data_IF_881828520089
#
_entry.id   IF_881828520089
#
_cell.length_a   1.000
_cell.length_b   1.000
_cell.length_c   1.000
_cell.angle_alpha   90.00
_cell.angle_beta   90.00
_cell.angle_gamma   90.00
#
_symmetry.space_group_name_H-M   'P 1'
#
loop_
_entity.id
_entity.type
_entity.pdbx_description
1 polymer ?
#
# COMPACT_ATOMS: atom_id res chain seq x y z
N UNK A 1 -7.69 19.60 7.16
CA UNK A 1 -7.71 17.99 7.95
C UNK A 1 -7.55 17.64 8.86
N UNK A 2 -6.74 18.39 10.01
CA UNK A 2 -7.67 18.60 10.78
C UNK A 2 -7.83 20.28 11.43
N UNK A 3 -7.04 20.94 10.81
CA UNK A 3 -7.66 22.50 11.31
C UNK A 3 -8.20 23.22 10.95
N UNK A 4 -9.74 22.59 10.22
CA UNK A 4 -11.15 23.24 9.85
C UNK A 4 -12.32 22.13 10.68
N UNK A 5 -11.58 21.34 11.46
CA UNK A 5 -12.81 20.48 12.19
C UNK A 5 -12.91 20.36 13.21
N UNK A 6 -13.56 21.22 14.25
CA UNK A 6 -12.90 21.20 15.92
C UNK A 6 -12.98 20.09 16.10
N UNK A 7 -14.29 19.01 15.73
CA UNK A 7 -14.46 17.78 16.19
C UNK A 7 -13.14 16.92 16.18
N UNK A 8 -12.50 16.84 15.17
CA UNK A 8 -11.49 15.93 14.26
C UNK A 8 -10.53 16.39 15.06
N UNK A 9 -10.33 17.58 15.42
CA UNK A 9 -9.46 18.09 16.25
C UNK A 9 -9.30 17.79 18.13
N UNK A 10 -11.07 17.63 18.83
CA UNK A 10 -11.00 17.04 20.02
C UNK A 10 -10.84 15.87 20.02
N UNK A 11 -11.45 15.14 18.76
CA UNK A 11 -11.29 13.50 18.93
C UNK A 11 -9.94 13.25 18.85
N UNK A 12 -9.07 13.89 18.45
CA UNK A 12 -7.20 13.42 18.30
C UNK A 12 -6.79 13.59 19.57
N UNK A 13 -7.65 14.53 20.52
CA UNK A 13 -6.81 14.74 21.63
C UNK A 13 -6.07 16.04 21.25
N UNK A 14 -6.11 17.62 20.43
CA UNK A 14 -5.65 18.43 19.84
C UNK A 14 -6.60 19.52 20.38
N UNK A 15 -6.07 20.33 21.21
CA UNK A 15 -6.94 21.43 21.22
C UNK A 15 -7.48 22.44 19.56
N UNK A 16 -8.75 22.81 19.31
CA UNK A 16 -9.01 23.58 18.52
C UNK A 16 -8.53 25.14 18.03
N UNK A 17 -7.76 24.76 16.77
CA UNK A 17 -7.01 25.44 16.36
C UNK A 17 -5.75 25.70 16.48
N UNK A 18 -5.17 24.48 17.46
CA UNK A 18 -4.02 24.30 17.93
C UNK A 18 -3.49 22.78 17.64
N UNK A 19 -3.58 22.81 16.26
CA UNK A 19 -3.69 21.12 15.62
C UNK A 19 -2.33 21.32 14.68
N UNK A 20 -1.27 20.35 14.63
CA UNK A 20 0.13 20.08 14.20
C UNK A 20 -0.40 20.61 12.52
N UNK A 21 0.41 20.57 11.69
CA UNK A 21 0.75 20.67 10.01
C UNK A 21 0.20 19.64 9.36
N UNK A 22 -0.29 19.35 8.32
CA UNK A 22 -0.28 18.15 7.78
C UNK A 22 0.78 17.19 7.20
N UNK A 23 2.09 18.30 7.24
CA UNK A 23 3.51 17.67 7.11
C UNK A 23 4.01 17.26 8.07
N UNK A 24 3.15 17.79 9.12
CA UNK A 24 4.27 17.06 10.69
C UNK A 24 3.39 15.81 10.84
N UNK A 25 2.38 15.41 10.30
CA UNK A 25 2.03 14.39 10.44
C UNK A 25 2.60 13.72 9.85
N UNK A 26 2.87 13.69 8.29
CA UNK A 26 3.55 13.08 7.72
C UNK A 26 5.43 12.05 7.90
N UNK A 27 5.71 13.27 9.11
CA UNK A 27 7.41 13.84 9.48
C UNK A 27 6.94 12.41 10.54
N UNK A 28 5.97 12.51 11.09
CA UNK A 28 5.71 11.66 12.62
C UNK A 28 5.73 10.11 12.12
N UNK A 29 4.98 10.21 10.54
CA UNK A 29 4.67 8.47 10.22
C UNK A 29 6.16 8.03 9.63
N UNK A 30 6.65 9.07 9.09
CA UNK A 30 7.74 8.62 8.21
C UNK A 30 9.16 8.10 9.39
N UNK A 31 9.21 8.52 10.67
CA UNK A 31 9.89 7.63 11.71
C UNK A 31 9.72 6.34 12.00
N UNK A 32 8.69 6.10 11.84
CA UNK A 32 8.07 4.50 11.89
C UNK A 32 8.17 4.21 10.63
N UNK A 33 8.67 4.54 9.62
CA UNK A 33 9.06 3.79 8.30
C UNK A 33 10.18 3.16 8.04
N UNK A 34 10.52 1.69 8.94
CA UNK A 34 11.83 0.84 8.87
C UNK A 34 12.23 0.68 7.27
N UNK A 35 11.82 0.59 6.40
CA UNK A 35 13.15 1.31 5.27
C UNK A 35 13.91 2.64 5.09
N UNK A 36 14.53 2.27 4.68
CA UNK A 36 16.04 2.98 4.41
C UNK A 36 15.72 3.83 3.07
N UNK A 37 15.88 5.48 3.30
CA UNK A 37 15.35 6.34 2.19
C UNK A 37 16.16 6.10 0.97
N UNK A 38 17.19 5.68 1.06
CA UNK A 38 18.47 5.30 -0.30
C UNK A 38 17.56 4.28 -0.83
N UNK A 39 17.09 3.19 -0.68
CA UNK A 39 16.45 2.10 -1.16
C UNK A 39 15.08 2.59 -1.50
N UNK A 40 14.15 3.39 -1.07
CA UNK A 40 13.13 3.55 -1.29
C UNK A 40 13.40 4.95 -2.99
N UNK A 41 14.42 5.72 -2.62
CA UNK A 41 14.61 6.35 -3.48
C UNK A 41 15.23 5.91 -5.04
N UNK A 42 16.03 4.71 -4.86
CA UNK A 42 16.24 3.69 -5.82
C UNK A 42 14.97 3.07 -6.38
N UNK A 43 14.01 2.56 -5.78
CA UNK A 43 12.83 2.29 -5.78
C UNK A 43 11.90 3.06 -6.71
N UNK A 44 11.76 4.36 -6.38
CA UNK A 44 11.12 5.28 -7.40
C UNK A 44 11.82 5.74 -8.14
N UNK A 45 12.94 6.04 -8.52
CA UNK A 45 13.94 6.27 -9.79
C UNK A 45 13.79 4.80 -10.47
N UNK A 46 13.23 3.33 -10.03
CA UNK A 46 13.44 2.54 -11.31
C UNK A 46 12.32 2.63 -12.31
N UNK A 47 13.34 1.92 -13.81
CA UNK A 47 12.34 2.37 -14.72
C UNK A 47 12.08 1.29 -15.16
N UNK A 48 10.70 0.72 -15.43
CA UNK A 48 10.05 -0.91 -15.54
C UNK A 48 9.59 -0.75 -16.94
N UNK A 49 9.59 -1.92 -17.87
CA UNK A 49 9.24 -2.09 -18.74
C UNK A 49 7.67 -1.95 -18.88
N UNK A 50 7.21 -1.55 -19.92
CA UNK A 50 5.47 -1.67 -19.96
C UNK A 50 5.04 -3.19 -20.06
N UNK A 51 4.32 -3.28 -18.75
CA UNK A 51 3.31 -4.38 -19.05
C UNK A 51 2.32 -4.30 -20.23
N UNK A 52 2.02 -5.34 -21.18
CA UNK A 52 1.46 -5.73 -22.39
C UNK A 52 -0.15 -6.46 -21.67
N UNK A 53 -1.14 -5.56 -21.86
CA UNK A 53 -2.68 -6.47 -21.88
C UNK A 53 -2.33 -8.41 -22.49
N UNK A 54 -2.50 -8.90 -21.55
CA UNK A 54 -2.82 -10.30 -21.84
C UNK A 54 -3.33 -10.89 -22.86
N UNK A 55 -3.01 -11.60 -24.50
CA UNK A 55 -3.42 -11.22 -25.62
C UNK A 55 -4.52 -12.23 -25.30
N UNK A 56 -4.97 -13.15 -24.58
CA UNK A 56 -5.85 -14.42 -24.47
C UNK A 56 -7.38 -13.46 -23.91
N UNK A 57 -8.04 -13.68 -24.83
CA UNK A 57 -9.69 -12.80 -24.70
C UNK A 57 -10.61 -13.98 -23.76
N UNK A 58 -10.92 -13.43 -22.62
CA UNK A 58 -11.59 -14.85 -22.12
C UNK A 58 -13.13 -14.65 -22.46
N UNK A 59 -13.89 -15.55 -22.20
CA UNK A 59 -15.23 -15.42 -23.09
C UNK A 59 -16.29 -14.61 -21.35
N UNK A 60 -17.00 -13.96 -21.73
CA UNK A 60 -17.86 -13.25 -20.47
C UNK A 60 -17.91 -13.71 -19.26
N UNK A 61 -18.02 -13.50 -18.56
CA UNK A 61 -18.01 -14.49 -17.08
C UNK A 61 -16.94 -15.75 -16.45
N UNK A 62 -16.61 -15.71 -18.04
CA UNK A 62 -15.10 -16.46 -17.33
C UNK A 62 -13.72 -15.83 -16.43
N UNK A 63 -13.56 -15.85 -15.37
CA UNK A 63 -12.55 -15.64 -14.74
C UNK A 63 -11.12 -16.16 -15.26
N UNK A 64 -9.90 -14.84 -14.96
CA UNK A 64 -8.54 -15.71 -14.98
C UNK A 64 -7.99 -15.99 -14.33
N UNK A 65 -7.49 -17.45 -14.56
CA UNK A 65 -6.98 -18.70 -13.86
C UNK A 65 -5.71 -18.02 -12.92
N UNK A 66 -5.65 -18.88 -11.85
CA UNK A 66 -4.68 -18.03 -10.75
C UNK A 66 -3.30 -18.44 -11.20
N UNK A 67 -3.03 -17.16 -11.48
CA UNK A 67 -1.30 -17.04 -11.74
C UNK A 67 -0.47 -17.80 -10.92
N UNK A 68 -0.64 -18.47 -9.88
CA UNK A 68 -0.03 -19.04 -9.02
C UNK A 68 -1.27 -19.91 -8.47
N UNK A 69 -1.17 -21.35 -8.82
CA UNK A 69 -2.13 -22.01 -7.98
C UNK A 69 -1.26 -22.68 -6.81
N UNK A 70 -1.83 -22.96 -5.60
CA UNK A 70 -1.51 -23.48 -4.18
C UNK A 70 -0.60 -22.16 -3.79
N UNK A 71 -0.78 -21.07 -3.73
CA UNK A 71 0.36 -19.71 -2.95
C UNK A 71 -0.27 -20.06 -1.43
N UNK A 72 -1.84 -19.99 -1.30
CA UNK A 72 -2.24 -20.06 -0.32
C UNK A 72 -1.38 -21.45 0.82
N UNK A 73 -1.61 -22.07 0.23
CA UNK A 73 -1.02 -23.20 1.35
C UNK A 73 0.14 -23.20 1.44
N UNK A 74 1.35 -22.60 0.69
CA UNK A 74 2.20 -21.89 0.95
C UNK A 74 2.82 -21.28 1.71
N UNK A 75 1.86 -20.09 1.50
CA UNK A 75 1.57 -19.08 2.64
C UNK A 75 1.95 -19.57 4.05
N UNK A 76 0.53 -20.54 3.97
CA UNK A 76 -0.01 -21.16 5.50
C UNK A 76 1.24 -21.94 5.83
N UNK A 77 2.08 -22.36 5.23
CA UNK A 77 3.03 -23.41 5.58
C UNK A 77 4.39 -23.04 5.87
N UNK A 78 4.55 -21.33 5.66
CA UNK A 78 5.43 -20.40 6.07
C UNK A 78 5.18 -20.02 7.27
N UNK A 79 3.99 -19.80 7.81
CA UNK A 79 3.14 -19.04 8.93
C UNK A 79 3.42 -20.02 10.22
N UNK A 80 3.08 -21.38 10.18
CA UNK A 80 3.12 -23.10 10.73
C UNK A 80 4.33 -22.34 11.16
N UNK A 81 5.58 -22.25 9.79
CA UNK A 81 6.66 -22.82 10.71
C UNK A 81 7.54 -21.36 10.51
N UNK A 82 6.45 -20.64 11.47
CA UNK A 82 7.19 -19.71 12.04
C UNK A 82 8.21 -18.51 10.72
N UNK A 83 8.26 -18.85 9.83
CA UNK A 83 9.12 -18.05 9.23
C UNK A 83 8.05 -16.88 8.14
N UNK A 84 8.73 -15.51 8.19
CA UNK A 84 7.78 -14.33 8.20
C UNK A 84 7.89 -14.58 6.50
N UNK A 85 6.71 -14.64 5.39
CA UNK A 85 6.63 -14.39 4.33
C UNK A 85 6.83 -13.06 3.63
N UNK A 86 6.59 -12.33 4.28
CA UNK A 86 7.03 -10.66 4.34
C UNK A 86 8.54 -10.57 4.90
N UNK A 87 9.67 -10.85 4.15
CA UNK A 87 10.76 -9.74 4.91
C UNK A 87 10.87 -8.57 4.70
N UNK A 88 10.21 -7.96 3.88
CA UNK A 88 10.29 -6.62 3.70
C UNK A 88 9.23 -5.71 4.22
N UNK A 89 8.82 -5.73 5.84
CA UNK A 89 8.01 -5.25 6.61
C UNK A 89 8.45 -3.37 6.55
N UNK A 90 8.63 -2.63 5.68
CA UNK A 90 8.66 -1.22 6.23
C UNK A 90 7.83 -0.57 7.00
N UNK A 91 6.71 -0.70 7.12
CA UNK A 91 5.12 -0.35 7.82
C UNK A 91 5.49 -1.28 9.30
N UNK A 92 5.88 -2.12 9.47
CA UNK A 92 6.09 -2.73 10.84
C UNK A 92 5.82 -2.11 12.37
N UNK A 93 6.76 -1.11 11.85
CA UNK A 93 6.81 -0.71 12.98
C UNK A 93 4.99 0.40 13.61
N UNK A 94 4.60 0.90 12.41
CA UNK A 94 3.20 1.76 12.29
C UNK A 94 1.92 0.46 12.37
N UNK A 95 2.40 -0.47 12.37
CA UNK A 95 1.46 -1.64 12.47
C UNK A 95 1.20 -2.12 13.95
N UNK A 96 2.48 -2.27 14.60
CA UNK A 96 2.74 -2.81 16.12
C UNK A 96 1.90 -1.33 16.51
N UNK A 97 2.53 0.17 16.49
CA UNK A 97 1.67 0.97 17.19
C UNK A 97 0.01 1.24 17.08
N UNK A 98 -0.23 0.58 15.83
CA UNK A 98 -1.57 0.73 15.68
C UNK A 98 -2.60 -0.58 16.30
N UNK A 99 -1.86 -1.65 16.92
CA UNK A 99 -2.57 -2.85 16.75
C UNK A 99 -2.03 -2.12 18.60
N UNK A 100 -1.17 -2.06 19.02
CA UNK A 100 -1.26 -2.11 20.61
C UNK A 100 -2.26 -0.79 21.23
N UNK A 101 -2.06 0.79 20.28
CA UNK A 101 -2.52 1.54 20.70
C UNK A 101 -4.03 1.71 20.71
N UNK A 102 -4.20 1.46 19.09
CA UNK A 102 -5.71 0.90 18.71
C UNK A 102 -6.33 -0.09 19.62
N UNK A 103 -6.30 -1.09 18.14
CA UNK A 103 -6.78 -2.41 18.59
C UNK A 103 -6.85 -3.14 19.92
N UNK A 104 -5.57 -3.23 20.33
CA UNK A 104 -5.61 -3.40 21.94
C UNK A 104 -6.55 -3.27 22.37
N UNK A 105 -6.65 -1.60 22.77
CA UNK A 105 -7.37 -1.10 23.60
C UNK A 105 -9.09 -1.34 23.03
N UNK A 106 -9.19 -1.46 22.16
CA UNK A 106 -10.61 -1.42 21.72
C UNK A 106 -10.88 -2.12 21.67
N UNK A 107 -10.15 -3.71 21.64
CA UNK A 107 -10.43 -4.89 22.20
C UNK A 107 -11.38 -4.81 23.62
N UNK A 108 -10.09 -3.99 25.40
CA UNK A 108 -10.28 -3.82 26.32
C UNK A 108 -11.81 -3.20 26.71
N UNK A 109 -12.15 -2.24 25.62
CA UNK A 109 -13.37 -1.28 25.55
C UNK A 109 -14.47 -2.28 25.23
N UNK A 110 -14.66 -3.39 24.71
CA UNK A 110 -15.26 -4.31 23.86
C UNK A 110 -15.89 -3.50 22.93
N UNK A 111 -15.25 -2.89 21.95
CA UNK A 111 -15.23 -1.92 21.05
C UNK A 111 -15.32 -3.25 19.88
N UNK A 112 -14.85 -4.14 19.80
CA UNK A 112 -14.30 -5.26 19.05
C UNK A 112 -14.36 -6.51 19.57
N UNK A 113 -15.74 -7.08 19.24
CA UNK A 113 -15.61 -8.65 19.84
C UNK A 113 -14.55 -9.95 19.95
N UNK A 114 -14.47 -10.71 20.60
CA UNK A 114 -13.52 -11.43 21.20
C UNK A 114 -13.13 -12.16 19.97
N UNK A 115 -11.54 -12.12 19.72
CA UNK A 115 -10.51 -12.88 18.14
C UNK A 115 -10.98 -13.79 17.48
N UNK A 116 -11.63 -14.66 18.39
CA UNK A 116 -12.52 -15.50 17.92
C UNK A 116 -13.73 -15.79 17.35
N UNK A 117 -14.77 -14.62 17.37
CA UNK A 117 -15.68 -14.20 16.79
C UNK A 117 -15.80 -13.19 15.79
N UNK A 118 -14.20 -12.79 15.43
CA UNK A 118 -13.61 -12.07 14.68
C UNK A 118 -14.17 -12.30 13.09
N UNK A 119 -14.67 -12.62 12.52
CA UNK A 119 -14.43 -12.72 10.73
C UNK A 119 -13.58 -11.79 9.96
N UNK A 120 -12.01 -12.19 9.75
CA UNK A 120 -11.26 -11.37 9.23
C UNK A 120 -11.91 -11.00 7.50
N UNK A 121 -12.32 -10.30 6.98
CA UNK A 121 -12.80 -10.06 5.73
C UNK A 121 -11.56 -9.09 5.25
N UNK A 122 -10.93 -9.47 4.54
CA UNK A 122 -10.29 -8.61 3.81
C UNK A 122 -10.57 -8.19 2.61
N UNK A 123 -10.86 -6.91 1.98
CA UNK A 123 -11.38 -6.02 0.62
C UNK A 123 -10.12 -5.72 0.29
N UNK A 124 -9.83 -5.83 -0.57
CA UNK A 124 -8.87 -4.92 -1.51
C UNK A 124 -9.39 -3.66 -1.93
N UNK A 125 -9.70 -2.99 -0.64
CA UNK A 125 -10.14 -1.58 -1.03
C UNK A 125 -9.25 -0.73 -2.54
N UNK A 126 -9.63 -0.78 -3.43
CA UNK A 126 -9.31 -0.11 -4.61
C UNK A 126 -9.45 1.93 -4.38
N UNK A 127 -8.54 2.37 -3.48
CA UNK A 127 -8.10 3.52 -3.52
C UNK A 127 -7.83 4.07 -4.81
N UNK A 128 -8.93 4.60 -5.01
CA UNK A 128 -7.97 5.56 -6.36
C UNK A 128 -6.77 6.18 -5.88
N UNK A 129 -5.62 5.75 -6.37
CA UNK A 129 -4.64 6.54 -6.27
C UNK A 129 -4.25 7.33 -7.33
N UNK A 130 -3.86 8.68 -7.27
CA UNK A 130 -3.42 9.74 -8.26
C UNK A 130 -2.00 9.47 -9.12
N UNK A 131 -2.06 7.69 -8.80
CA UNK A 131 -0.90 7.15 -9.69
C UNK A 131 -1.55 6.57 -11.22
N UNK A 132 -0.82 7.03 -12.51
CA UNK A 132 -1.30 6.42 -13.61
C UNK A 132 -0.67 5.51 -13.79
N UNK A 133 -1.82 4.02 -13.79
CA UNK A 133 -1.11 2.71 -14.27
C UNK A 133 -0.67 2.50 -16.25
N UNK A 134 0.20 3.73 -16.52
CA UNK A 134 0.33 4.30 -17.48
C UNK A 134 1.92 4.45 -17.35
N UNK A 135 2.34 4.75 -16.26
CA UNK A 135 3.43 5.39 -15.99
C UNK A 135 3.78 6.50 -17.07
N UNK A 136 5.14 7.50 -16.44
CA UNK A 136 5.72 8.59 -17.43
C UNK A 136 6.61 8.10 -18.27
N UNK A 137 6.52 8.41 -19.50
CA UNK A 137 7.56 8.05 -19.83
C UNK A 137 8.60 9.10 -20.12
N UNK A 138 9.72 8.26 -20.28
CA UNK A 138 11.54 9.00 -19.92
C UNK A 138 12.16 9.14 -21.05
N UNK A 139 11.97 8.74 -22.10
CA UNK A 139 12.48 8.53 -23.58
C UNK A 139 12.02 9.39 -24.39
N UNK A 140 13.14 10.26 -25.40
CA UNK A 140 12.90 11.16 -26.15
C UNK A 140 11.66 10.50 -28.35
N UNK A 141 11.57 8.73 -27.75
CA UNK A 141 10.73 8.27 -28.81
C UNK A 141 9.78 9.03 -29.67
N UNK A 142 8.58 9.78 -28.65
CA UNK A 142 7.67 10.74 -29.11
C UNK A 142 7.77 12.19 -29.66
N UNK A 143 9.28 12.44 -29.24
CA UNK A 143 9.71 13.37 -30.13
C UNK A 143 10.34 13.19 -31.42
N UNK A 144 10.58 12.04 -31.57
CA UNK A 144 11.19 11.56 -33.44
C UNK A 144 9.98 10.51 -33.85
N UNK A 145 8.82 11.08 -33.43
CA UNK A 145 7.95 10.56 -33.92
C UNK A 145 7.35 9.15 -33.82
N UNK A 146 7.63 8.45 -32.90
CA UNK A 146 7.43 7.32 -32.72
C UNK A 146 6.49 7.03 -31.01
N UNK A 147 5.08 6.54 -31.22
CA UNK A 147 4.27 6.71 -30.59
C UNK A 147 3.95 5.26 -29.74
N UNK A 148 4.22 4.18 -30.11
CA UNK A 148 4.44 2.76 -29.49
C UNK A 148 6.17 2.09 -29.06
N UNK A 149 6.57 3.47 -28.39
CA UNK A 149 7.68 2.82 -27.83
C UNK A 149 7.66 1.89 -26.63
N UNK A 150 8.20 0.60 -26.57
CA UNK A 150 8.48 0.09 -25.56
C UNK A 150 9.83 0.31 -24.40
N UNK A 151 9.76 1.33 -24.22
CA UNK A 151 10.98 2.08 -23.41
C UNK A 151 10.42 1.77 -22.05
N UNK A 152 11.16 1.33 -21.62
CA UNK A 152 10.62 1.92 -19.65
C UNK A 152 10.79 2.82 -19.65
N UNK A 153 9.25 2.74 -18.21
CA UNK A 153 8.36 3.82 -17.69
C UNK A 153 8.85 3.74 -16.15
N UNK A 154 9.10 5.05 -16.05
CA UNK A 154 9.23 5.67 -14.25
C UNK A 154 7.63 5.84 -13.39
N UNK A 155 7.53 4.64 -12.81
CA UNK A 155 5.94 4.37 -12.38
C UNK A 155 6.26 5.33 -10.92
N UNK A 156 5.12 6.47 -10.52
CA UNK A 156 4.81 6.96 -9.36
C UNK A 156 4.70 6.27 -7.97
N UNK A 157 4.09 4.45 -8.28
CA UNK A 157 4.54 3.57 -7.38
C UNK A 157 5.57 2.83 -7.46
N UNK A 158 6.59 2.62 -6.48
CA UNK A 158 7.26 1.51 -6.97
C UNK A 158 7.83 0.48 -6.47
N UNK A 159 6.25 0.15 -6.42
CA UNK A 159 5.91 -1.37 -6.81
C UNK A 159 5.20 -1.86 -7.68
N UNK A 160 4.82 -0.91 -8.57
CA UNK A 160 4.42 -1.18 -9.73
C UNK A 160 5.10 -2.16 -10.68
N UNK A 161 4.48 -2.73 -11.36
CA UNK A 161 5.17 -4.18 -11.98
C UNK A 161 4.45 -4.24 -13.34
#
# INVERSE_FOLDING_TARGET
MPRCDSILAVLSGFEPNNTPDVGTFYDFLNRFWLEDDDVQTQRRKRLVKPSRKPSKRLKPGEKLPVKHPGIVEKLVAYAVKGRDPFPLRAKRLIHLVFARCVVYRSLQLGLIPHPLDLVLAGDGTSVRTGASHYGARVCDCRKNGVLNCDCPLRFSDPQAR
#
